data_IF_899879407862
#
_entry.id   IF_899879407862
#
_cell.length_a   1.000
_cell.length_b   1.000
_cell.length_c   1.000
_cell.angle_alpha   90.00
_cell.angle_beta   90.00
_cell.angle_gamma   90.00
#
_symmetry.space_group_name_H-M   'P 1'
#
loop_
_entity.id
_entity.type
_entity.pdbx_description
1 polymer ?
#
# COMPACT_ATOMS: atom_id res chain seq x y z
N UNK A 1 -92.26 5.08 2.93
CA UNK A 1 -92.75 5.25 1.78
C UNK A 1 -91.52 6.00 0.94
N UNK A 2 -91.22 4.86 0.23
CA UNK A 2 -91.28 4.36 -1.35
C UNK A 2 -91.27 5.91 -1.85
N UNK A 3 -90.07 5.63 -2.92
CA UNK A 3 -90.36 5.52 -4.43
C UNK A 3 -89.07 5.31 -5.19
N UNK A 4 -89.13 4.40 -6.34
CA UNK A 4 -88.15 3.86 -6.99
C UNK A 4 -87.75 4.83 -8.42
N UNK A 5 -86.57 4.70 -8.62
CA UNK A 5 -85.85 3.94 -10.16
C UNK A 5 -86.53 4.80 -11.07
N UNK A 6 -85.55 5.14 -12.32
CA UNK A 6 -84.85 3.95 -13.18
C UNK A 6 -83.48 4.18 -13.55
N UNK A 7 -82.86 3.48 -13.82
CA UNK A 7 -81.57 3.15 -14.81
C UNK A 7 -81.76 3.50 -15.74
N UNK A 8 -80.31 4.47 -16.38
CA UNK A 8 -80.20 4.51 -17.64
C UNK A 8 -78.62 4.30 -18.24
N UNK A 9 -78.56 2.96 -18.75
CA UNK A 9 -77.08 2.78 -19.34
C UNK A 9 -76.74 3.58 -20.27
N UNK A 10 -75.42 4.37 -20.04
CA UNK A 10 -74.57 4.57 -21.32
C UNK A 10 -73.03 4.13 -21.38
N UNK A 11 -72.98 2.91 -22.12
CA UNK A 11 -71.97 2.37 -22.39
C UNK A 11 -70.72 3.32 -23.15
N UNK A 12 -69.83 3.70 -22.63
CA UNK A 12 -68.93 4.52 -24.21
C UNK A 12 -67.60 4.09 -23.16
N UNK A 13 -67.07 3.19 -24.15
CA UNK A 13 -65.50 2.74 -23.49
C UNK A 13 -64.14 4.24 -24.23
N UNK A 14 -63.51 4.73 -23.17
CA UNK A 14 -62.61 5.48 -23.01
C UNK A 14 -61.42 4.40 -23.28
N UNK A 15 -60.38 4.34 -24.41
CA UNK A 15 -59.18 3.55 -24.41
C UNK A 15 -58.35 4.66 -23.66
N UNK A 16 -57.88 3.81 -22.72
CA UNK A 16 -56.74 3.88 -21.53
C UNK A 16 -55.35 3.49 -22.19
N UNK A 17 -54.92 5.06 -22.65
CA UNK A 17 -53.54 4.86 -23.31
C UNK A 17 -52.75 5.25 -21.76
N UNK A 18 -52.15 3.76 -21.58
CA UNK A 18 -51.03 3.74 -20.14
C UNK A 18 -50.08 4.52 -20.55
N UNK A 19 -49.61 5.11 -19.46
CA UNK A 19 -48.45 6.04 -19.50
C UNK A 19 -46.82 5.24 -20.11
N UNK A 20 -46.65 5.32 -21.32
CA UNK A 20 -45.43 4.85 -21.54
C UNK A 20 -44.38 5.43 -20.62
N UNK A 21 -43.99 4.20 -20.03
CA UNK A 21 -42.36 4.45 -18.46
C UNK A 21 -41.12 4.60 -19.69
N UNK A 22 -40.75 6.14 -19.63
CA UNK A 22 -39.51 6.24 -19.65
C UNK A 22 -38.85 5.73 -18.47
N UNK A 23 -38.31 4.50 -19.37
CA UNK A 23 -36.82 4.05 -18.31
C UNK A 23 -35.98 4.92 -18.68
N UNK A 24 -35.89 5.55 -17.58
CA UNK A 24 -34.59 6.50 -17.13
C UNK A 24 -33.56 5.59 -16.91
N UNK A 25 -32.96 5.03 -18.03
CA UNK A 25 -31.81 4.18 -17.08
C UNK A 25 -31.08 5.47 -16.69
N UNK A 26 -30.91 5.52 -15.05
CA UNK A 26 -29.47 6.02 -14.34
C UNK A 26 -28.38 5.28 -15.05
N UNK A 27 -27.85 5.89 -15.58
CA UNK A 27 -26.20 5.71 -15.93
C UNK A 27 -25.94 6.33 -14.53
N UNK A 28 -25.59 4.86 -13.59
CA UNK A 28 -24.88 5.68 -11.76
C UNK A 28 -23.08 5.88 -12.82
N UNK A 29 -22.89 6.35 -12.95
CA UNK A 29 -20.87 6.70 -13.25
C UNK A 29 -20.52 5.16 -12.32
N UNK A 30 -20.70 4.03 -13.07
CA UNK A 30 -19.06 3.65 -11.98
C UNK A 30 -18.34 4.17 -11.68
N UNK A 31 -18.25 4.75 -10.32
CA UNK A 31 -17.62 5.11 -9.68
C UNK A 31 -16.01 4.26 -9.78
N UNK A 32 -15.28 4.09 -10.91
CA UNK A 32 -14.29 3.44 -11.00
C UNK A 32 -13.13 4.12 -10.19
N UNK A 33 -12.75 3.75 -8.69
CA UNK A 33 -12.37 3.91 -7.73
C UNK A 33 -10.75 4.15 -8.45
N UNK A 34 -10.60 5.44 -8.26
CA UNK A 34 -9.59 6.13 -8.79
C UNK A 34 -8.22 5.50 -7.66
N UNK A 35 -7.28 5.23 -8.22
CA UNK A 35 -6.31 4.98 -7.57
C UNK A 35 -5.95 6.13 -6.80
N UNK A 36 -5.22 5.71 -5.32
CA UNK A 36 -4.59 7.09 -4.73
C UNK A 36 -3.58 6.42 -4.06
N UNK A 37 -2.46 7.32 -4.23
CA UNK A 37 -1.04 6.96 -3.14
C UNK A 37 -1.39 6.26 -1.83
N UNK A 38 -1.92 7.70 -1.34
CA UNK A 38 -2.12 7.36 0.08
C UNK A 38 -2.75 5.72 0.76
N UNK A 39 -3.98 5.33 -0.31
CA UNK A 39 -4.32 4.24 -0.06
C UNK A 39 -3.76 3.23 -0.01
N UNK A 40 -2.70 3.04 -1.39
CA UNK A 40 -1.24 2.40 -1.54
C UNK A 40 -0.45 1.83 -0.62
N UNK A 41 0.15 3.49 -0.16
CA UNK A 41 0.61 3.02 1.15
C UNK A 41 0.51 2.36 2.17
N UNK A 42 -0.98 2.74 2.66
CA UNK A 42 -1.44 2.09 3.46
C UNK A 42 -1.88 0.85 3.65
N UNK A 43 -2.07 0.20 2.21
CA UNK A 43 -1.80 -1.20 2.14
C UNK A 43 -0.46 -1.96 2.76
N UNK A 44 0.71 -1.04 2.56
CA UNK A 44 1.91 -1.53 3.03
C UNK A 44 1.75 -1.75 4.52
N UNK A 45 1.54 -0.40 5.07
CA UNK A 45 1.96 -0.28 6.13
C UNK A 45 0.81 -1.30 7.06
N UNK A 46 -0.10 -1.62 6.51
CA UNK A 46 -1.02 -2.26 7.14
C UNK A 46 -0.54 -3.73 7.02
N UNK A 47 -0.20 -4.27 6.47
CA UNK A 47 0.67 -6.09 5.90
C UNK A 47 2.09 -5.45 6.87
N UNK A 48 2.52 -4.45 7.43
CA UNK A 48 4.22 -4.14 8.36
C UNK A 48 3.16 -4.39 9.28
N UNK A 49 2.21 -3.82 9.95
CA UNK A 49 1.08 -4.27 11.44
C UNK A 49 1.12 -5.41 11.43
N UNK A 50 0.53 -6.09 10.79
CA UNK A 50 0.29 -7.52 10.54
C UNK A 50 1.23 -8.78 10.44
N UNK A 51 2.10 -8.48 10.23
CA UNK A 51 3.98 -9.10 10.20
C UNK A 51 4.03 -9.05 11.55
N UNK A 52 4.53 -7.63 11.73
CA UNK A 52 4.53 -7.44 13.39
C UNK A 52 4.13 -8.51 14.19
N UNK A 53 2.70 -8.47 13.97
CA UNK A 53 1.57 -9.01 15.17
C UNK A 53 1.94 -10.87 15.07
N UNK A 54 1.61 -11.08 13.86
CA UNK A 54 2.31 -12.26 13.59
C UNK A 54 3.48 -13.02 13.89
N UNK A 55 4.89 -12.36 14.04
CA UNK A 55 6.21 -12.41 14.29
C UNK A 55 5.55 -12.76 16.15
N UNK A 56 5.61 -11.83 16.28
CA UNK A 56 4.74 -12.15 18.18
C UNK A 56 4.25 -13.56 18.73
N UNK A 57 3.09 -13.33 17.50
CA UNK A 57 2.81 -14.49 18.26
C UNK A 57 3.43 -16.07 17.75
N UNK A 58 4.07 -16.05 17.03
CA UNK A 58 5.44 -16.71 16.40
C UNK A 58 6.21 -17.17 17.52
N UNK A 59 6.86 -15.72 18.07
CA UNK A 59 7.77 -15.83 19.11
C UNK A 59 7.21 -16.64 20.30
N UNK A 60 6.33 -16.45 20.96
CA UNK A 60 5.34 -16.78 22.09
C UNK A 60 5.33 -17.74 22.01
N UNK A 61 5.10 -18.49 20.78
CA UNK A 61 4.66 -20.56 20.46
C UNK A 61 6.81 -21.05 20.08
N UNK A 62 7.84 -19.93 20.18
CA UNK A 62 9.19 -20.65 20.07
C UNK A 62 8.86 -21.19 19.02
N UNK A 63 8.20 -21.19 17.91
CA UNK A 63 8.37 -21.17 16.29
C UNK A 63 9.23 -20.48 15.25
N UNK A 64 10.37 -21.03 15.20
CA UNK A 64 11.47 -20.29 14.57
C UNK A 64 11.05 -20.56 13.09
N UNK A 65 10.92 -21.36 12.94
CA UNK A 65 10.71 -21.49 11.28
C UNK A 65 9.56 -20.25 10.80
N UNK A 66 8.12 -20.21 11.37
CA UNK A 66 7.05 -19.20 10.88
C UNK A 66 7.77 -17.51 11.32
N UNK A 67 8.63 -17.67 12.47
CA UNK A 67 9.45 -16.24 12.44
C UNK A 67 10.30 -15.95 11.76
N UNK A 68 11.30 -17.07 11.03
CA UNK A 68 12.44 -16.68 10.22
C UNK A 68 11.12 -16.35 8.50
N UNK A 69 10.42 -16.94 8.29
CA UNK A 69 9.45 -16.53 7.33
C UNK A 69 8.98 -14.91 7.55
N UNK A 70 8.17 -14.92 8.75
CA UNK A 70 7.13 -13.76 8.21
C UNK A 70 8.52 -12.12 8.17
N UNK A 71 10.22 -12.60 8.90
CA UNK A 71 11.37 -11.85 8.89
C UNK A 71 11.48 -11.21 7.66
N UNK A 72 11.53 -12.77 6.60
CA UNK A 72 11.96 -12.38 5.37
C UNK A 72 10.79 -11.66 4.81
N UNK A 73 9.96 -11.71 4.82
CA UNK A 73 8.62 -10.90 4.28
C UNK A 73 8.52 -9.60 4.44
N UNK A 74 8.81 -9.51 5.99
CA UNK A 74 8.72 -8.26 6.25
C UNK A 74 10.14 -7.28 5.80
N UNK A 75 11.11 -7.65 5.47
CA UNK A 75 12.29 -7.23 4.88
C UNK A 75 12.44 -6.76 3.47
N UNK A 76 11.40 -7.78 2.87
CA UNK A 76 11.16 -7.59 1.55
C UNK A 76 10.47 -6.36 1.33
N UNK A 77 8.96 -6.46 1.76
CA UNK A 77 8.25 -5.89 1.71
C UNK A 77 8.68 -4.40 1.77
N UNK A 78 9.31 -3.72 3.39
CA UNK A 78 10.00 -3.04 3.59
C UNK A 78 11.03 -2.45 2.56
N UNK A 79 12.08 -3.18 2.03
CA UNK A 79 12.82 -2.59 1.12
C UNK A 79 12.08 -2.15 -0.45
N UNK A 80 10.90 -2.73 -0.55
CA UNK A 80 10.17 -2.55 -1.69
C UNK A 80 9.18 -1.26 -1.86
N UNK A 81 8.73 -0.90 -0.63
CA UNK A 81 7.86 0.31 -0.26
C UNK A 81 9.12 1.69 0.31
N UNK A 82 9.99 1.54 0.92
CA UNK A 82 10.74 2.35 0.78
C UNK A 82 11.31 2.90 -0.65
N UNK A 83 12.09 2.21 -0.78
CA UNK A 83 12.61 2.48 -2.44
C UNK A 83 11.99 3.17 -2.98
N UNK A 84 10.35 2.55 -3.47
CA UNK A 84 9.30 3.16 -4.14
C UNK A 84 9.21 4.61 -3.60
N UNK A 85 8.78 4.66 -2.38
CA UNK A 85 8.35 6.12 -1.80
C UNK A 85 9.93 7.20 -2.41
N UNK A 86 11.07 6.74 -2.30
CA UNK A 86 12.11 7.67 -2.56
C UNK A 86 12.01 7.77 -4.28
N UNK A 87 11.54 7.02 -4.84
CA UNK A 87 11.31 7.05 -6.87
C UNK A 87 10.48 7.75 -6.93
N UNK A 88 9.50 7.44 -6.23
CA UNK A 88 8.11 8.41 -6.91
C UNK A 88 7.37 9.17 -5.66
N UNK A 89 7.25 9.52 -4.35
CA UNK A 89 6.40 10.10 -3.37
C UNK A 89 7.05 11.35 -2.97
N UNK A 90 8.64 11.21 -2.90
CA UNK A 90 9.42 12.02 -2.10
C UNK A 90 9.73 12.73 -3.49
N UNK A 91 9.88 12.63 -4.43
CA UNK A 91 9.93 13.46 -5.54
C UNK A 91 8.93 14.54 -5.36
N UNK A 92 7.62 13.96 -5.48
CA UNK A 92 6.04 14.55 -5.67
C UNK A 92 6.29 15.82 -4.41
N UNK A 93 6.38 15.22 -3.17
CA UNK A 93 7.02 16.32 -1.95
C UNK A 93 8.01 17.44 -2.44
N UNK A 94 9.49 16.77 -2.75
CA UNK A 94 9.85 17.78 -3.53
C UNK A 94 9.57 19.02 -4.23
N UNK A 95 8.76 18.37 -5.57
CA UNK A 95 7.95 19.46 -6.66
C UNK A 95 7.15 20.36 -6.29
N UNK A 96 6.21 20.18 -4.58
CA UNK A 96 5.43 20.75 -3.89
C UNK A 96 6.01 21.26 -2.78
N UNK A 97 6.97 22.05 -3.05
CA UNK A 97 7.40 22.73 -1.60
C UNK A 97 7.63 22.26 -0.53
N UNK A 98 7.71 20.89 -0.01
CA UNK A 98 7.28 20.07 0.68
C UNK A 98 8.86 19.25 1.39
N UNK A 99 10.07 19.92 1.26
CA UNK A 99 10.82 19.18 1.03
C UNK A 99 11.77 18.68 2.35
N UNK A 100 11.36 19.70 3.28
CA UNK A 100 11.53 19.49 5.31
C UNK A 100 11.08 17.85 5.12
N UNK A 101 9.69 17.74 4.74
CA UNK A 101 9.01 16.27 4.67
C UNK A 101 10.07 15.16 4.16
N UNK A 102 10.26 15.39 2.76
CA UNK A 102 11.04 14.25 1.89
C UNK A 102 12.52 14.06 2.71
N UNK A 103 13.03 15.12 3.56
CA UNK A 103 14.12 15.03 3.54
C UNK A 103 14.45 14.15 5.04
N UNK A 104 13.36 14.45 5.89
CA UNK A 104 13.28 13.96 7.33
C UNK A 104 12.48 12.06 6.74
N UNK A 105 12.00 12.26 5.82
CA UNK A 105 11.31 10.87 5.26
C UNK A 105 13.08 10.09 5.01
N UNK A 106 13.41 10.72 4.17
CA UNK A 106 15.03 10.05 3.71
C UNK A 106 15.56 10.19 4.92
N UNK A 107 16.19 10.50 5.92
CA UNK A 107 16.78 10.37 7.35
C UNK A 107 15.71 8.98 7.96
N UNK A 108 14.74 8.96 7.86
CA UNK A 108 14.24 7.82 9.10
C UNK A 108 14.32 6.71 8.06
N UNK A 109 14.28 6.82 6.59
CA UNK A 109 14.53 5.98 5.99
C UNK A 109 16.13 4.94 5.98
N UNK A 110 17.20 6.39 6.07
CA UNK A 110 18.11 5.39 6.17
C UNK A 110 18.72 4.60 7.91
N UNK A 111 18.07 5.08 8.81
CA UNK A 111 18.18 4.67 10.16
C UNK A 111 17.16 3.58 9.97
N UNK A 112 15.93 2.96 9.60
CA UNK A 112 15.74 2.31 9.26
C UNK A 112 16.26 0.79 8.09
N UNK A 113 16.43 0.88 6.94
CA UNK A 113 17.64 0.32 6.34
C UNK A 113 18.25 -0.26 6.47
N UNK A 114 19.00 0.69 7.96
CA UNK A 114 20.38 -0.45 8.67
C UNK A 114 19.75 -1.01 9.49
N UNK A 115 18.81 -0.81 10.60
CA UNK A 115 18.13 -1.91 11.19
C UNK A 115 17.68 -3.25 10.36
N UNK A 116 16.77 -2.74 9.47
CA UNK A 116 16.22 -4.38 8.66
C UNK A 116 17.50 -5.23 7.75
N UNK A 117 18.50 -3.94 7.70
CA UNK A 117 19.75 -5.07 6.71
C UNK A 117 20.09 -6.14 8.21
N UNK A 118 20.64 -5.49 9.46
CA UNK A 118 20.89 -6.04 10.02
C UNK A 118 19.90 -7.33 10.68
N UNK A 119 18.73 -7.76 10.34
CA UNK A 119 17.75 -8.66 10.04
C UNK A 119 17.72 -9.49 9.12
N UNK A 120 18.21 -9.22 8.13
CA UNK A 120 18.35 -9.70 7.01
C UNK A 120 19.67 -10.56 6.63
N UNK A 121 20.93 -9.95 7.45
CA UNK A 121 21.89 -10.47 7.33
C UNK A 121 22.48 -11.29 8.59
N UNK A 122 21.34 -11.67 9.47
CA UNK A 122 21.55 -12.51 10.57
C UNK A 122 20.30 -13.32 10.40
N UNK A 123 20.46 -14.59 11.31
CA UNK A 123 19.40 -15.31 11.43
C UNK A 123 19.14 -15.72 13.12
N UNK A 124 17.85 -16.72 13.32
CA UNK A 124 18.09 -17.57 14.70
C UNK A 124 19.36 -18.10 14.91
N UNK A 125 19.41 -18.77 14.05
CA UNK A 125 20.57 -19.97 14.63
C UNK A 125 22.20 -18.90 14.97
N UNK A 126 22.06 -17.76 14.18
CA UNK A 126 23.72 -17.18 14.52
C UNK A 126 23.00 -16.25 16.02
N UNK A 127 21.99 -16.14 16.23
CA UNK A 127 21.87 -14.43 17.24
C UNK A 127 21.47 -15.16 18.31
N UNK A 128 20.42 -16.21 18.20
CA UNK A 128 19.61 -16.82 19.21
C UNK A 128 18.43 -16.43 19.00
N UNK A 129 17.13 -17.24 19.46
CA UNK A 129 16.12 -16.37 19.52
C UNK A 129 15.70 -15.42 19.90
N UNK A 130 16.17 -14.85 21.32
CA UNK A 130 15.32 -13.77 22.06
C UNK A 130 16.43 -12.42 21.31
N UNK A 131 17.77 -12.71 21.17
CA UNK A 131 18.25 -11.64 20.37
C UNK A 131 18.17 -11.40 19.03
N UNK A 132 17.58 -12.23 18.20
CA UNK A 132 16.96 -11.77 17.08
C UNK A 132 15.95 -11.46 17.10
N UNK A 133 14.67 -11.59 17.46
CA UNK A 133 13.40 -10.76 17.87
C UNK A 133 13.83 -9.48 18.69
N UNK A 134 14.70 -9.36 19.40
CA UNK A 134 15.03 -8.11 19.89
C UNK A 134 15.57 -7.13 18.37
N UNK A 135 16.52 -7.52 17.87
CA UNK A 135 16.24 -7.15 16.71
C UNK A 135 15.77 -6.12 15.82
N UNK A 136 14.57 -7.68 15.22
CA UNK A 136 13.35 -7.36 14.39
C UNK A 136 12.51 -6.29 15.45
N UNK A 137 12.26 -6.33 16.79
CA UNK A 137 11.42 -5.53 17.18
C UNK A 137 12.22 -3.96 17.06
N UNK A 138 13.18 -3.97 17.23
CA UNK A 138 13.87 -2.32 16.95
C UNK A 138 13.73 -1.66 15.77
N UNK A 139 14.12 -2.86 14.33
CA UNK A 139 13.55 -2.20 13.13
C UNK A 139 11.98 -1.78 13.01
N UNK A 140 11.58 -2.61 13.95
CA UNK A 140 9.46 -2.39 13.60
C UNK A 140 9.64 -1.52 14.14
N UNK A 141 9.90 -1.50 15.29
CA UNK A 141 9.60 0.27 15.97
C UNK A 141 10.02 1.51 15.16
N UNK A 142 11.53 1.48 14.46
CA UNK A 142 11.82 2.49 13.35
C UNK A 142 10.72 2.38 12.50
N UNK A 143 10.81 1.73 11.68
CA UNK A 143 9.24 1.71 10.92
C UNK A 143 8.01 2.18 11.33
N UNK A 144 7.64 1.87 12.24
CA UNK A 144 6.13 2.29 12.42
C UNK A 144 6.20 3.95 13.28
N UNK A 145 7.62 4.30 13.55
CA UNK A 145 7.66 5.71 13.93
C UNK A 145 7.27 6.33 12.45
N UNK A 146 8.38 6.17 11.52
CA UNK A 146 8.30 6.53 9.98
C UNK A 146 6.88 6.61 9.69
N UNK A 147 6.05 5.97 9.27
CA UNK A 147 5.06 5.49 8.96
C UNK A 147 3.83 6.29 9.63
N UNK A 148 4.14 6.22 11.12
CA UNK A 148 3.23 7.38 11.82
C UNK A 148 3.36 8.58 11.40
N UNK A 149 4.54 9.41 11.19
CA UNK A 149 4.79 10.46 10.66
C UNK A 149 4.07 10.97 9.40
N UNK A 150 4.65 9.71 8.18
CA UNK A 150 3.58 9.98 7.10
C UNK A 150 2.34 10.00 7.15
N UNK A 151 1.65 9.25 7.90
CA UNK A 151 0.20 8.99 8.07
C UNK A 151 -0.35 9.90 8.62
N UNK A 152 0.01 10.68 9.49
CA UNK A 152 -0.87 11.88 10.31
C UNK A 152 0.06 13.37 9.62
N UNK A 153 1.08 13.42 9.05
CA UNK A 153 1.80 14.64 8.80
C UNK A 153 2.22 14.53 6.78
N UNK A 154 2.72 13.49 6.94
CA UNK A 154 3.24 14.70 5.53
C UNK A 154 2.88 14.06 4.50
N UNK A 155 2.09 13.21 4.41
CA UNK A 155 0.66 12.60 3.02
C UNK A 155 -0.20 13.28 3.63
N UNK A 156 -0.82 14.10 4.85
CA UNK A 156 -1.86 14.59 4.84
C UNK A 156 -1.36 15.93 4.07
N UNK A 157 -0.35 16.44 4.10
CA UNK A 157 0.00 18.10 3.68
C UNK A 157 -0.06 17.64 1.96
N UNK A 158 0.70 16.20 1.42
CA UNK A 158 0.93 15.93 0.26
C UNK A 158 -0.52 16.05 -0.27
N UNK A 159 -1.77 15.61 -0.23
CA UNK A 159 -2.84 15.27 -0.35
C UNK A 159 -3.63 16.69 -0.08
N UNK A 160 -3.28 17.03 0.43
CA UNK A 160 -4.36 18.49 0.51
C UNK A 160 -3.44 19.58 -1.10
N UNK A 161 -2.62 19.43 -1.11
CA UNK A 161 -2.10 20.03 -2.48
C UNK A 161 -2.36 19.29 -4.07
N UNK A 162 -2.28 18.20 -3.83
CA UNK A 162 -2.89 17.25 -5.08
C UNK A 162 -4.18 17.08 -5.76
N UNK A 163 -4.20 17.21 -6.79
CA UNK A 163 -5.52 17.04 -7.26
C UNK A 163 -6.25 15.45 -7.22
N UNK A 164 -7.48 15.26 -7.31
CA UNK A 164 -7.72 13.44 -7.20
C UNK A 164 -6.89 12.72 -8.67
N UNK A 165 -6.80 13.48 -9.95
CA UNK A 165 -6.10 12.85 -10.84
C UNK A 165 -4.34 12.42 -10.78
N UNK A 166 -4.08 13.70 -10.22
CA UNK A 166 -2.73 13.50 -9.58
C UNK A 166 -2.12 12.31 -8.56
N UNK A 167 -3.04 12.30 -7.63
CA UNK A 167 -2.72 11.21 -6.66
C UNK A 167 -2.54 9.65 -6.90
N UNK A 168 -4.12 9.54 -7.99
CA UNK A 168 -4.57 8.65 -8.67
C UNK A 168 -2.76 8.74 -10.10
N UNK A 169 -2.18 9.26 -10.86
CA UNK A 169 -0.75 9.31 -11.20
C UNK A 169 0.11 9.02 -10.40
N UNK A 170 0.61 9.46 -9.27
CA UNK A 170 0.98 9.00 -8.15
C UNK A 170 0.94 7.58 -7.49
N UNK A 171 0.01 6.71 -7.41
CA UNK A 171 -0.21 5.85 -7.19
C UNK A 171 0.20 4.67 -8.22
N UNK A 172 -0.01 4.81 -9.45
CA UNK A 172 0.57 4.35 -10.78
C UNK A 172 2.02 4.65 -10.51
N UNK A 173 2.74 5.36 -10.48
CA UNK A 173 4.04 5.55 -10.81
C UNK A 173 4.80 4.18 -9.31
N UNK A 174 4.41 4.54 -8.12
CA UNK A 174 4.81 3.93 -6.83
C UNK A 174 4.60 2.68 -7.17
N UNK A 175 3.50 2.24 -7.59
CA UNK A 175 2.84 0.46 -7.99
C UNK A 175 4.05 0.13 -9.22
N UNK A 176 4.52 1.07 -9.82
CA UNK A 176 5.13 0.42 -11.10
C UNK A 176 6.89 0.54 -10.64
N UNK A 177 6.52 1.52 -9.24
CA UNK A 177 8.32 1.51 -8.72
C UNK A 177 8.40 -0.06 -8.25
N UNK A 178 7.74 -0.56 -7.43
CA UNK A 178 7.28 -1.58 -6.36
C UNK A 178 7.97 -2.90 -7.44
N UNK A 179 7.37 -2.57 -8.80
CA UNK A 179 7.87 -4.19 -9.67
C UNK A 179 9.22 -4.38 -9.94
N UNK A 180 9.97 -2.94 -9.95
CA UNK A 180 11.60 -2.69 -10.35
C UNK A 180 12.16 -2.57 -8.88
N UNK A 181 12.09 -1.99 -8.49
CA UNK A 181 13.13 -1.89 -7.23
C UNK A 181 13.86 -3.62 -6.38
N UNK A 182 14.49 -2.98 -5.69
CA UNK A 182 15.32 -4.64 -5.13
C UNK A 182 14.73 -4.81 -3.79
N UNK A 183 14.58 -6.17 -3.65
CA UNK A 183 13.84 -6.56 -2.59
C UNK A 183 14.42 -6.34 -1.25
N UNK A 184 15.62 -6.15 -1.00
CA UNK A 184 16.35 -6.10 0.37
C UNK A 184 17.33 -4.71 0.29
N UNK A 185 17.35 -4.59 1.58
CA UNK A 185 17.71 -3.24 2.50
C UNK A 185 19.29 -3.41 2.04
N UNK A 186 19.42 -1.77 1.33
CA UNK A 186 21.07 -1.32 0.64
C UNK A 186 20.71 0.06 1.25
N UNK A 187 21.14 -0.02 2.41
CA UNK A 187 21.54 1.42 3.35
C UNK A 187 22.94 2.52 2.29
N UNK A 188 23.82 1.94 2.00
CA UNK A 188 24.45 2.30 1.06
C UNK A 188 24.09 3.17 -0.49
N UNK A 189 22.68 2.52 -0.81
CA UNK A 189 22.37 3.03 -2.24
C UNK A 189 21.93 4.82 -2.50
N UNK A 190 22.44 5.11 -3.54
CA UNK A 190 21.87 6.78 -2.93
C UNK A 190 20.42 7.04 -2.98
N UNK A 191 19.75 7.67 -2.27
CA UNK A 191 18.12 8.07 -1.55
C UNK A 191 17.74 9.04 -2.44
N UNK A 192 18.00 9.75 -3.18
CA UNK A 192 17.94 11.04 -3.84
C UNK A 192 17.16 10.22 -5.19
N UNK A 193 15.89 9.51 -5.28
CA UNK A 193 15.32 9.20 -6.74
C UNK A 193 15.66 9.43 -7.84
N UNK A 194 16.97 9.47 -8.10
CA UNK A 194 17.88 9.81 -9.39
C UNK A 194 18.52 8.78 -10.51
N UNK A 195 19.00 9.21 -10.95
CA UNK A 195 19.25 8.17 -12.16
C UNK A 195 20.08 7.33 -11.65
N UNK A 196 21.27 7.41 -10.43
CA UNK A 196 22.17 6.78 -9.65
C UNK A 196 21.27 5.52 -8.75
N UNK A 197 20.13 6.45 -8.18
CA UNK A 197 19.15 4.85 -7.47
C UNK A 197 18.77 3.77 -8.16
N UNK A 198 18.67 4.50 -9.95
CA UNK A 198 17.62 3.43 -10.70
C UNK A 198 18.95 2.40 -11.25
N UNK A 199 20.16 2.83 -11.64
CA UNK A 199 20.94 2.29 -11.90
C UNK A 199 21.47 1.40 -11.12
N UNK A 200 22.04 1.92 -9.50
CA UNK A 200 22.23 1.06 -8.36
C UNK A 200 21.11 -0.20 -8.38
N UNK A 201 20.02 0.10 -8.69
CA UNK A 201 19.08 -1.18 -8.28
C UNK A 201 18.99 -1.56 -9.31
N UNK A 202 19.04 -1.42 -10.94
CA UNK A 202 18.87 -2.41 -11.23
C UNK A 202 20.40 -3.38 -11.35
N UNK A 203 21.45 -3.39 -11.26
CA UNK A 203 22.41 -4.26 -10.79
C UNK A 203 22.40 -4.85 -9.72
N UNK A 204 21.45 -4.31 -8.30
CA UNK A 204 21.21 -5.42 -7.60
C UNK A 204 20.44 -5.99 -7.45
N UNK A 205 19.09 -6.03 -7.99
CA UNK A 205 17.94 -6.90 -8.62
C UNK A 205 18.18 -8.06 -8.40
N UNK A 206 18.76 -8.32 -9.03
CA UNK A 206 19.20 -9.92 -10.22
C UNK A 206 19.68 -10.80 -8.72
N UNK A 207 20.47 -10.53 -8.42
CA UNK A 207 21.31 -10.82 -7.25
C UNK A 207 19.89 -11.25 -5.83
N UNK A 208 19.24 -10.00 -5.30
CA UNK A 208 18.25 -9.83 -4.70
C UNK A 208 16.95 -10.96 -5.10
N UNK A 209 16.67 -11.28 -6.19
CA UNK A 209 16.16 -12.14 -6.73
C UNK A 209 16.09 -13.51 -6.61
N UNK A 210 17.38 -13.94 -6.76
CA UNK A 210 17.89 -15.17 -6.36
C UNK A 210 17.95 -15.30 -5.15
N UNK A 211 18.87 -14.24 -4.06
CA UNK A 211 18.43 -15.22 -2.27
C UNK A 211 16.85 -15.07 -2.30
N UNK A 212 16.38 -13.89 -2.89
CA UNK A 212 14.38 -14.30 -2.21
C UNK A 212 14.11 -15.60 -2.76
N UNK A 213 14.69 -15.95 -3.73
CA UNK A 213 14.18 -17.21 -4.32
C UNK A 213 14.70 -18.54 -3.54
N UNK A 214 15.79 -18.05 -2.39
CA UNK A 214 16.05 -19.21 -1.50
C UNK A 214 15.48 -18.78 -0.43
N UNK A 215 14.60 -18.02 0.29
CA UNK A 215 14.02 -17.85 1.39
C UNK A 215 12.60 -18.22 1.20
N UNK A 216 11.66 -18.76 2.63
CA UNK A 216 10.91 -18.90 2.50
C UNK A 216 10.17 -17.52 3.15
N UNK A 217 8.80 -17.28 2.94
CA UNK A 217 7.99 -16.91 2.75
C UNK A 217 6.55 -16.72 3.47
N UNK A 218 5.78 -15.62 3.94
CA UNK A 218 4.85 -15.71 4.13
C UNK A 218 3.83 -14.65 3.36
N UNK A 219 2.65 -15.53 3.16
CA UNK A 219 1.25 -14.94 2.19
C UNK A 219 0.97 -13.56 3.03
N UNK A 220 0.90 -12.54 2.26
CA UNK A 220 0.27 -11.31 2.69
C UNK A 220 -1.17 -10.86 2.81
N UNK A 221 -1.79 -9.88 4.06
CA UNK A 221 -2.85 -10.05 4.37
C UNK A 221 -3.71 -8.97 3.57
N UNK A 222 -3.00 -7.87 3.02
CA UNK A 222 -4.02 -7.01 2.14
C UNK A 222 -3.03 -7.18 0.93
N UNK A 223 -3.93 -6.76 -0.11
CA UNK A 223 -3.56 -6.55 -1.67
C UNK A 223 -3.22 -5.25 -2.19
N UNK A 224 -2.40 -5.12 -2.93
CA UNK A 224 -2.75 -4.26 -3.85
C UNK A 224 -3.17 -3.83 -4.87
N UNK A 225 -3.94 -2.74 -5.35
CA UNK A 225 -4.94 -2.16 -6.72
C UNK A 225 -3.71 -2.77 -8.01
N UNK A 226 -5.05 -3.68 -8.71
CA UNK A 226 -4.13 -4.39 -10.06
C UNK A 226 -3.83 -2.78 -10.89
N UNK A 227 -2.40 -2.48 -11.48
CA UNK A 227 -2.46 -1.75 -12.72
C UNK A 227 -2.51 -1.74 -14.08
N UNK A 228 -3.32 -3.22 -14.27
CA UNK A 228 -3.21 -3.35 -15.54
C UNK A 228 -4.57 -3.30 -16.09
N UNK A 229 -5.27 -2.76 -15.15
CA UNK A 229 -6.71 -2.54 -15.68
C UNK A 229 -7.19 -0.88 -15.08
N UNK A 230 -6.40 -0.17 -15.62
CA UNK A 230 -6.36 1.53 -15.78
C UNK A 230 -5.76 1.84 -17.13
#
# INVERSE_FOLDING_TARGET
MLSRLPRTLFSSRLATLGPRGLNSRFIHPSASSRLDYFEEIMVDHNNFRDLHARFISAYDKRDQDEMTKIANTLVREVSLHAISEEISIYKALDENNLHDCSENDRAAHRVMKEAFKFVDSNSIATLGMDKYADAFQRACQALFQHAKEEENDHYQKLSAVLTAPQRSDLAVDYLKARRIVPSRPHPAAPDGGGLGQKIVGAMVKPVDAAIHGMKDHVSLKYEHSRIDSV
#
